data_IF_761544125169
#
_entry.id   IF_761544125169
#
_cell.length_a   1.000
_cell.length_b   1.000
_cell.length_c   1.000
_cell.angle_alpha   90.00
_cell.angle_beta   90.00
_cell.angle_gamma   90.00
#
_symmetry.space_group_name_H-M   'P 1'
#
loop_
_entity.id
_entity.type
_entity.pdbx_description
1 polymer ?
#
# COMPACT_ATOMS: atom_id res chain seq x y z
N UNK A 1 16.00 -5.98 -9.17
CA UNK A 1 16.60 -5.43 -7.80
C UNK A 1 15.36 -6.01 -6.70
N UNK A 2 15.64 -6.29 -5.23
CA UNK A 2 14.88 -7.06 -4.75
C UNK A 2 13.02 -6.96 -4.61
N UNK A 3 12.72 -5.53 -4.73
CA UNK A 3 11.54 -5.02 -4.67
C UNK A 3 11.05 -5.56 -6.24
N UNK A 4 11.66 -5.92 -6.84
CA UNK A 4 10.96 -6.08 -8.56
C UNK A 4 10.85 -7.65 -8.67
N UNK A 5 11.46 -8.12 -7.58
CA UNK A 5 11.00 -9.82 -7.08
C UNK A 5 10.02 -9.99 -6.80
N UNK A 6 9.09 -9.39 -6.15
CA UNK A 6 8.49 -9.25 -4.77
C UNK A 6 7.29 -9.87 -5.60
N UNK A 7 5.77 -10.50 -5.01
CA UNK A 7 4.96 -10.55 -5.99
C UNK A 7 3.38 -9.33 -5.26
N UNK A 8 3.96 -9.12 -3.77
CA UNK A 8 2.81 -8.12 -2.93
C UNK A 8 4.10 -7.40 -1.94
N UNK A 9 4.00 -5.90 -1.63
CA UNK A 9 4.69 -5.34 -0.80
C UNK A 9 3.53 -4.43 -0.17
N UNK A 10 4.07 -4.52 1.69
CA UNK A 10 2.84 -3.86 2.84
C UNK A 10 4.30 -3.12 3.02
N UNK A 11 4.01 -1.87 3.09
CA UNK A 11 4.93 -0.82 3.72
C UNK A 11 3.98 0.73 3.91
N UNK A 12 4.33 1.35 5.01
CA UNK A 12 3.65 2.52 5.29
C UNK A 12 4.37 3.55 4.30
N UNK A 13 3.90 4.75 3.83
CA UNK A 13 4.06 5.44 2.88
C UNK A 13 5.75 6.01 3.23
N UNK A 14 6.26 5.75 2.59
CA UNK A 14 8.08 6.04 2.55
C UNK A 14 8.28 5.88 1.13
N UNK A 15 9.40 6.14 0.65
CA UNK A 15 10.34 5.60 -0.77
C UNK A 15 10.21 4.45 -1.06
N UNK A 16 9.54 3.31 -0.64
CA UNK A 16 9.56 1.90 -1.19
C UNK A 16 8.22 2.10 -1.36
N UNK A 17 7.16 2.67 -1.49
CA UNK A 17 5.67 2.76 -1.80
C UNK A 17 5.96 3.48 -3.72
N UNK A 18 6.76 4.22 -3.92
CA UNK A 18 7.28 4.94 -5.04
C UNK A 18 7.97 3.99 -5.98
N UNK A 19 9.25 3.20 -5.24
CA UNK A 19 10.14 2.12 -5.54
C UNK A 19 8.85 1.31 -6.75
N UNK A 20 7.98 0.64 -5.53
CA UNK A 20 7.36 -0.64 -6.02
C UNK A 20 6.20 -0.37 -7.25
N UNK A 21 5.68 1.39 -7.03
CA UNK A 21 5.13 1.85 -7.74
C UNK A 21 5.70 1.88 -9.18
N UNK A 22 7.24 2.58 -9.60
CA UNK A 22 7.49 2.43 -10.45
C UNK A 22 8.12 1.14 -11.37
N UNK A 23 8.37 -0.15 -10.47
CA UNK A 23 7.96 -1.84 -10.95
C UNK A 23 6.54 -1.92 -11.32
N UNK A 24 5.44 -1.46 -10.93
CA UNK A 24 3.82 -1.35 -11.17
C UNK A 24 3.72 -3.18 -10.17
N UNK A 25 4.26 -3.25 -8.86
CA UNK A 25 3.97 -4.07 -8.06
C UNK A 25 3.11 -4.02 -7.19
N UNK A 26 2.41 -4.79 -7.26
CA UNK A 26 1.20 -5.12 -6.26
C UNK A 26 1.25 -4.52 -4.70
N UNK A 27 0.46 -3.40 -4.34
CA UNK A 27 0.92 -2.40 -3.05
C UNK A 27 0.00 -2.48 -2.43
N UNK A 28 -0.19 -2.73 -0.95
CA UNK A 28 -0.97 -2.34 0.28
C UNK A 28 0.16 -1.16 1.07
N UNK A 29 -0.47 -0.54 1.11
CA UNK A 29 0.07 1.11 1.59
C UNK A 29 -0.89 1.30 2.90
N UNK A 30 -0.19 2.14 4.07
CA UNK A 30 -0.59 2.57 4.86
C UNK A 30 -0.48 3.70 5.22
N UNK A 31 -1.44 4.46 5.45
CA UNK A 31 -0.99 6.18 5.01
C UNK A 31 -1.62 6.72 6.35
N UNK A 32 -1.58 7.85 7.07
CA UNK A 32 -2.38 8.96 8.35
C UNK A 32 -3.75 9.37 7.15
N UNK A 33 -4.47 9.59 7.81
CA UNK A 33 -5.42 10.13 7.48
C UNK A 33 -5.75 11.70 7.01
N UNK A 34 -4.23 12.30 6.35
CA UNK A 34 -4.31 13.29 5.67
C UNK A 34 -4.73 13.24 4.04
N UNK A 35 -5.76 13.74 3.92
CA UNK A 35 -6.21 13.36 2.71
C UNK A 35 -5.13 14.35 1.28
N UNK A 36 -4.65 15.37 1.86
CA UNK A 36 -3.87 16.06 0.76
C UNK A 36 -2.35 15.49 1.15
N UNK A 37 -2.41 14.90 1.95
CA UNK A 37 -0.80 13.80 1.69
C UNK A 37 -1.13 12.92 1.21
N UNK A 38 -2.19 12.26 1.28
CA UNK A 38 -2.38 11.06 0.31
C UNK A 38 -2.96 11.73 -1.11
N UNK A 39 -3.35 12.57 -1.34
CA UNK A 39 -3.28 13.22 -2.44
C UNK A 39 -2.08 13.31 -3.91
N UNK A 40 -0.88 13.64 -2.75
CA UNK A 40 0.35 13.86 -3.45
C UNK A 40 1.20 12.56 -3.52
N UNK A 41 1.08 11.88 -2.41
CA UNK A 41 2.13 10.74 -2.44
C UNK A 41 1.30 8.95 -2.26
N UNK A 42 0.22 9.13 -2.64
CA UNK A 42 -0.55 7.76 -3.37
C UNK A 42 0.06 6.75 -3.85
N UNK A 43 0.42 5.82 -3.86
CA UNK A 43 0.88 4.91 -4.43
C UNK A 43 0.18 4.95 -6.09
N UNK A 44 1.19 4.56 -7.15
CA UNK A 44 0.30 4.83 -8.13
C UNK A 44 0.45 3.54 -9.25
N UNK A 45 0.57 2.73 -8.83
CA UNK A 45 0.78 0.87 -9.46
C UNK A 45 -0.84 1.11 -9.63
N UNK A 46 -1.02 0.08 -10.90
CA UNK A 46 -2.40 -0.39 -11.07
C UNK A 46 -2.90 -1.11 -10.47
N UNK A 47 -2.33 -2.05 -9.41
CA UNK A 47 -2.92 -2.59 -8.17
C UNK A 47 -2.29 -2.18 -6.97
N UNK A 48 -3.06 -1.68 -6.25
CA UNK A 48 -3.07 -0.68 -5.00
C UNK A 48 -4.10 -0.47 -4.40
N UNK A 49 -3.83 -0.74 -2.69
CA UNK A 49 -4.77 -0.28 -2.00
C UNK A 49 -3.90 0.08 -0.76
N UNK A 50 -5.16 1.15 0.03
CA UNK A 50 -4.40 2.28 0.93
C UNK A 50 -5.24 1.78 2.29
N UNK A 51 -5.01 1.50 3.38
CA UNK A 51 -5.44 1.40 5.36
C UNK A 51 -5.06 2.87 5.29
N UNK A 52 -5.93 3.22 6.05
CA UNK A 52 -5.62 4.57 6.54
C UNK A 52 -5.87 4.14 8.13
N UNK A 53 -4.63 4.98 8.75
CA UNK A 53 -4.71 5.13 10.19
C UNK A 53 -5.45 5.79 10.53
N UNK A 54 -6.69 6.07 11.52
CA UNK A 54 -7.56 6.81 12.23
C UNK A 54 -6.64 8.38 12.25
N UNK A 55 -5.52 8.55 12.77
CA UNK A 55 -4.43 9.88 13.66
C UNK A 55 -4.46 10.44 11.55
N UNK A 56 -4.51 11.65 11.96
CA UNK A 56 -3.86 12.34 10.56
C UNK A 56 -3.09 13.00 10.25
N UNK A 57 -1.87 12.03 11.64
CA UNK A 57 -0.20 12.82 11.62
C UNK A 57 -0.03 10.77 12.15
N UNK A 58 0.75 10.70 11.25
CA UNK A 58 1.31 9.28 11.88
C UNK A 58 0.81 8.21 11.95
N UNK A 59 1.06 7.05 12.14
CA UNK A 59 0.39 5.79 11.71
C UNK A 59 -0.25 5.19 13.45
N UNK A 60 -1.06 5.76 13.59
CA UNK A 60 -1.84 5.02 15.09
C UNK A 60 -2.96 5.09 14.58
N UNK A 61 -3.34 3.80 15.42
CA UNK A 61 -4.67 3.14 15.45
C UNK A 61 -5.34 2.75 14.24
N UNK A 62 -4.35 2.40 12.79
CA UNK A 62 -4.76 1.70 11.71
C UNK A 62 -4.78 0.17 12.01
N UNK A 63 -5.98 -0.20 10.79
CA UNK A 63 -6.61 -1.60 11.22
C UNK A 63 -5.48 -2.51 10.78
N UNK A 64 -5.49 -3.90 11.73
CA UNK A 64 -4.07 -4.96 11.27
C UNK A 64 -4.99 -5.49 10.32
N UNK A 65 -6.33 -5.78 10.23
CA UNK A 65 -7.51 -7.30 10.06
C UNK A 65 -7.49 -6.50 8.36
N UNK A 66 -8.15 -5.30 8.49
CA UNK A 66 -7.80 -4.09 7.27
C UNK A 66 -6.85 -4.20 6.15
N UNK A 67 -5.43 -4.54 6.71
CA UNK A 67 -4.33 -4.85 6.03
C UNK A 67 -4.21 -6.42 5.72
N UNK A 68 -4.56 -7.42 6.65
CA UNK A 68 -4.65 -8.81 6.08
C UNK A 68 -5.78 -9.02 5.06
N UNK A 69 -7.02 -8.37 5.17
CA UNK A 69 -7.94 -8.79 4.10
C UNK A 69 -7.69 -8.07 2.76
N UNK A 70 -7.30 -6.79 2.83
CA UNK A 70 -6.43 -5.80 1.66
C UNK A 70 -5.37 -6.91 0.85
N UNK A 71 -4.56 -7.49 1.68
CA UNK A 71 -3.28 -8.49 0.77
C UNK A 71 -4.08 -9.45 0.82
N UNK A 72 -5.03 -10.42 1.05
CA UNK A 72 -5.68 -11.62 0.72
C UNK A 72 -6.14 -11.01 -0.85
N UNK A 73 -7.34 -10.11 -1.00
CA UNK A 73 -7.41 -9.61 -2.02
C UNK A 73 -6.35 -9.49 -2.96
N UNK A 74 -5.54 -8.78 -2.74
CA UNK A 74 -4.58 -8.37 -3.84
C UNK A 74 -4.07 -10.15 -4.21
N UNK A 75 -3.25 -10.48 -3.43
CA UNK A 75 -3.08 -11.87 -3.66
C UNK A 75 -3.95 -13.17 -4.44
N UNK A 76 -5.14 -12.82 -4.28
CA UNK A 76 -6.40 -13.36 -4.92
C UNK A 76 -6.23 -12.84 -6.14
N UNK A 77 -6.33 -11.66 -6.38
CA UNK A 77 -6.12 -10.92 -8.06
C UNK A 77 -4.89 -11.03 -8.73
N UNK A 78 -3.51 -11.59 -8.20
CA UNK A 78 -2.44 -11.99 -8.69
C UNK A 78 -2.70 -13.12 -9.12
N UNK A 79 -3.31 -14.57 -8.29
CA UNK A 79 -3.82 -15.75 -8.14
C UNK A 79 -4.50 -16.08 -9.74
N UNK A 80 -5.61 -14.87 -10.01
CA UNK A 80 -6.59 -14.74 -11.05
C UNK A 80 -6.03 -14.56 -12.48
N UNK A 81 -4.81 -13.64 -12.78
CA UNK A 81 -4.10 -13.27 -13.62
C UNK A 81 -3.62 -14.86 -14.64
#
# INVERSE_FOLDING_TARGET
ALIEQLDLIITPDTSIVHVASAFDKPIVSIHENNKDSYRLWKPISTLSKTVFAKSSYGLFDYSVSDIVDASLEMINKINKV
#
